data_IF_517773326764
#
_entry.id   IF_517773326764
#
_cell.length_a   1.000
_cell.length_b   1.000
_cell.length_c   1.000
_cell.angle_alpha   90.00
_cell.angle_beta   90.00
_cell.angle_gamma   90.00
#
_symmetry.space_group_name_H-M   'P 1'
#
loop_
_entity.id
_entity.type
_entity.pdbx_description
1 polymer ?
#
# COMPACT_ATOMS: atom_id res chain seq x y z
N UNK A 1 14.06 5.01 9.68
CA UNK A 1 14.05 3.83 9.21
C UNK A 1 13.03 2.55 10.25
N UNK A 2 12.57 1.70 10.06
CA UNK A 2 12.07 1.41 11.05
C UNK A 2 12.37 0.54 11.68
N UNK A 3 13.30 -0.37 11.27
CA UNK A 3 13.61 -1.86 11.96
C UNK A 3 15.01 -1.30 13.02
N UNK A 4 15.19 0.56 13.15
CA UNK A 4 16.54 0.95 13.75
C UNK A 4 16.19 2.06 14.82
N UNK A 5 16.17 2.98 14.55
CA UNK A 5 15.81 4.07 15.92
C UNK A 5 14.63 3.80 16.32
N UNK A 6 13.71 3.60 15.37
CA UNK A 6 12.26 3.26 15.80
C UNK A 6 11.61 2.07 16.76
N UNK A 7 12.28 0.85 16.50
CA UNK A 7 12.38 -0.25 16.39
C UNK A 7 12.86 -0.33 17.92
N UNK A 8 13.81 0.08 18.62
CA UNK A 8 14.48 0.02 19.59
C UNK A 8 14.14 1.20 20.69
N UNK A 9 13.08 2.14 20.19
CA UNK A 9 12.25 2.98 21.08
C UNK A 9 13.06 4.54 21.36
N UNK A 10 14.17 4.49 20.47
CA UNK A 10 15.04 6.03 20.75
C UNK A 10 14.49 6.55 19.42
N UNK A 11 13.26 6.90 18.79
CA UNK A 11 12.58 7.92 18.22
C UNK A 11 11.27 7.39 18.24
N UNK A 12 9.97 8.23 18.06
CA UNK A 12 8.76 8.29 18.28
C UNK A 12 7.96 7.33 17.25
N UNK A 13 9.12 7.86 15.79
CA UNK A 13 8.53 7.65 14.79
C UNK A 13 9.35 7.63 13.45
N UNK A 14 9.08 6.82 12.07
CA UNK A 14 10.16 7.49 11.37
C UNK A 14 10.26 8.88 11.24
N UNK A 15 11.62 9.11 10.45
CA UNK A 15 11.64 10.43 9.57
C UNK A 15 10.66 10.39 8.47
N UNK A 16 10.41 12.02 8.43
CA UNK A 16 9.38 12.21 7.24
C UNK A 16 10.04 12.32 5.91
N UNK A 17 9.46 12.52 4.91
CA UNK A 17 9.75 12.28 2.88
C UNK A 17 9.75 13.57 2.88
N UNK A 18 8.73 15.00 3.50
CA UNK A 18 8.68 15.54 3.49
C UNK A 18 8.08 16.33 4.17
N UNK A 19 7.86 17.96 4.46
CA UNK A 19 7.12 18.47 4.81
C UNK A 19 5.96 18.66 4.89
N UNK A 20 4.68 18.81 5.34
CA UNK A 20 3.35 18.42 5.51
C UNK A 20 2.60 18.83 3.89
N UNK A 21 2.57 20.49 3.89
CA UNK A 21 2.53 21.30 2.73
C UNK A 21 2.86 20.84 1.47
N UNK A 22 4.11 20.34 1.49
CA UNK A 22 5.12 19.88 0.20
C UNK A 22 4.48 19.34 -1.08
N UNK A 23 3.56 18.36 -0.88
CA UNK A 23 1.98 18.24 -2.10
C UNK A 23 1.31 19.18 -2.27
N UNK A 24 0.81 20.11 -2.06
CA UNK A 24 0.15 21.27 -1.76
C UNK A 24 0.25 21.76 -2.61
N UNK A 25 1.72 22.46 -2.11
CA UNK A 25 2.46 23.42 -2.31
C UNK A 25 3.14 23.37 -4.15
N UNK A 26 3.24 22.08 -4.11
CA UNK A 26 4.26 21.70 -5.50
C UNK A 26 2.61 21.22 -6.79
N UNK A 27 1.68 21.69 -6.23
CA UNK A 27 0.12 20.99 -7.00
C UNK A 27 -0.10 19.48 -7.44
N UNK A 28 0.64 18.89 -6.46
CA UNK A 28 0.10 17.25 -6.46
C UNK A 28 -0.61 16.37 -5.46
N UNK A 29 -1.91 16.58 -6.10
CA UNK A 29 -3.13 15.53 -5.38
C UNK A 29 -2.75 14.57 -4.67
N UNK A 30 -2.81 14.85 -3.79
CA UNK A 30 -2.94 13.68 -2.68
C UNK A 30 -3.86 13.06 -2.07
N UNK A 31 -4.32 11.73 -2.53
CA UNK A 31 -5.48 11.23 -2.06
C UNK A 31 -5.22 10.12 -1.33
N UNK A 32 -4.87 9.97 0.20
CA UNK A 32 -4.45 9.44 1.64
C UNK A 32 -5.92 7.90 1.63
N UNK A 33 -5.98 6.84 1.93
CA UNK A 33 -6.52 5.99 2.16
C UNK A 33 -7.82 5.57 1.14
N UNK A 34 -7.14 5.82 0.00
CA UNK A 34 -7.37 4.99 -1.41
C UNK A 34 -6.46 4.51 -1.44
N UNK A 35 -6.92 2.96 -2.02
CA UNK A 35 -7.18 2.15 -2.56
C UNK A 35 -6.98 1.60 -3.56
N UNK A 36 -6.14 1.52 -4.92
CA UNK A 36 -6.75 1.18 -6.58
C UNK A 36 -6.73 -0.68 -5.99
N UNK A 37 -7.87 -0.62 -7.13
CA UNK A 37 -8.27 -2.24 -6.80
C UNK A 37 -8.15 -3.22 -8.20
N UNK A 38 -7.93 -2.04 -8.95
CA UNK A 38 -8.16 -2.69 -10.90
C UNK A 38 -7.58 -1.57 -11.55
N UNK A 39 -7.09 -1.85 -12.41
CA UNK A 39 -6.08 -1.23 -13.41
C UNK A 39 -6.93 -2.20 -15.05
N UNK A 40 -7.07 -0.71 -15.70
CA UNK A 40 -7.94 -1.15 -17.00
C UNK A 40 -7.39 -0.36 -18.01
N UNK A 41 -6.16 -1.24 -18.93
CA UNK A 41 -4.98 -0.55 -19.51
C UNK A 41 -5.69 0.34 -20.75
N UNK A 42 -6.60 -0.61 -21.49
CA UNK A 42 -7.09 -0.55 -22.82
C UNK A 42 -8.06 0.94 -22.64
N UNK A 43 -8.98 1.32 -21.54
CA UNK A 43 -9.44 2.61 -21.12
C UNK A 43 -8.61 3.83 -20.64
N UNK A 44 -7.19 3.33 -20.39
CA UNK A 44 -6.61 4.22 -19.09
C UNK A 44 -6.87 4.63 -18.11
N UNK A 45 -7.25 3.62 -17.24
CA UNK A 45 -8.35 4.03 -16.56
C UNK A 45 -7.91 3.21 -14.90
N UNK A 46 -7.75 3.45 -13.72
CA UNK A 46 -7.95 3.21 -12.15
C UNK A 46 -9.06 2.71 -11.92
N UNK A 47 -9.12 1.76 -11.31
CA UNK A 47 -10.44 1.43 -10.29
C UNK A 47 -10.32 1.58 -8.71
N UNK A 48 -11.22 2.66 -7.81
CA UNK A 48 -10.72 2.94 -6.26
C UNK A 48 -11.42 1.52 -5.70
N UNK A 49 -11.06 1.54 -4.32
CA UNK A 49 -11.85 0.87 -3.37
C UNK A 49 -13.71 0.88 -3.27
N UNK A 50 -13.87 1.94 -3.77
CA UNK A 50 -15.15 2.21 -3.96
C UNK A 50 -16.12 2.40 -5.08
N UNK A 51 -15.07 2.02 -6.61
CA UNK A 51 -15.70 1.49 -7.68
C UNK A 51 -15.35 2.81 -8.15
N UNK A 52 -14.94 3.90 -8.14
CA UNK A 52 -14.66 4.80 -9.12
C UNK A 52 -13.83 4.92 -9.83
N UNK A 53 -13.40 5.16 -11.04
CA UNK A 53 -12.21 5.08 -11.98
C UNK A 53 -12.44 6.57 -11.91
N UNK A 54 -10.17 6.24 -12.07
CA UNK A 54 -9.62 7.78 -12.38
C UNK A 54 -9.04 7.71 -13.78
N UNK A 55 -8.93 8.48 -14.58
CA UNK A 55 -8.36 8.52 -15.76
C UNK A 55 -6.96 8.86 -15.89
N UNK A 56 -6.00 8.19 -16.74
CA UNK A 56 -4.78 8.39 -16.58
C UNK A 56 -4.26 8.67 -18.00
N UNK A 57 -3.44 9.69 -18.50
CA UNK A 57 -2.22 10.14 -19.69
C UNK A 57 -1.05 8.87 -19.36
N UNK A 58 -0.38 9.06 -17.84
CA UNK A 58 0.85 8.57 -17.70
C UNK A 58 0.09 7.30 -16.63
N UNK A 59 0.98 6.32 -16.35
CA UNK A 59 0.52 5.78 -14.83
C UNK A 59 2.09 5.48 -14.43
N UNK A 60 2.32 5.59 -13.25
CA UNK A 60 3.45 4.63 -12.76
C UNK A 60 3.04 4.21 -11.68
N UNK A 61 3.20 2.72 -11.45
CA UNK A 61 3.70 1.74 -10.23
C UNK A 61 4.10 2.04 -8.99
N UNK A 62 4.17 2.21 -8.10
CA UNK A 62 4.73 2.54 -7.08
C UNK A 62 3.98 2.07 -5.77
N UNK A 63 3.89 0.66 -5.66
CA UNK A 63 2.91 -0.18 -5.20
C UNK A 63 3.81 -0.71 -4.08
N UNK A 64 5.18 -0.48 -4.19
CA UNK A 64 5.86 -1.54 -3.04
C UNK A 64 6.36 -2.89 -3.41
N UNK A 65 6.11 -3.67 -2.31
CA UNK A 65 6.48 -5.28 -1.68
C UNK A 65 6.04 -5.71 -0.57
N UNK A 66 4.69 -6.60 -0.62
CA UNK A 66 4.52 -6.91 0.85
C UNK A 66 5.59 -8.29 1.25
N UNK A 67 5.66 -8.37 2.47
CA UNK A 67 6.35 -9.51 3.27
C UNK A 67 5.67 -11.11 2.77
N UNK A 68 5.94 -12.01 1.91
CA UNK A 68 5.99 -12.86 1.86
C UNK A 68 6.12 -13.81 2.83
N UNK A 69 5.47 -14.38 3.58
CA UNK A 69 5.88 -14.60 4.84
C UNK A 69 5.83 -16.46 4.53
N UNK A 70 6.67 -17.18 5.14
CA UNK A 70 7.15 -18.53 4.55
C UNK A 70 5.72 -19.34 4.14
N UNK A 71 5.98 -20.49 3.25
CA UNK A 71 4.61 -21.25 3.16
C UNK A 71 4.45 -21.86 4.19
N UNK A 72 3.23 -21.48 4.89
CA UNK A 72 3.00 -22.55 6.07
C UNK A 72 1.90 -23.65 5.71
N UNK A 73 2.20 -25.13 5.94
CA UNK A 73 1.65 -25.97 5.44
C UNK A 73 -0.12 -25.82 6.54
N UNK A 74 -0.89 -25.76 6.20
CA UNK A 74 -2.07 -25.97 6.58
C UNK A 74 -1.87 -27.09 7.43
N UNK A 75 -2.49 -26.76 8.88
CA UNK A 75 -3.10 -28.26 10.53
C UNK A 75 -4.16 -29.79 9.08
N UNK A 76 -3.20 -30.58 9.50
CA UNK A 76 -3.84 -31.75 9.06
C UNK A 76 -4.84 -31.62 9.95
N UNK A 77 -6.29 -31.62 9.40
CA UNK A 77 -8.00 -31.74 10.18
C UNK A 77 -7.59 -33.25 10.68
N UNK A 78 -7.67 -33.80 12.11
CA UNK A 78 -7.39 -34.82 12.19
C UNK A 78 -8.66 -35.58 12.20
N UNK A 79 -9.11 -36.85 11.45
CA UNK A 79 -10.54 -37.79 11.72
C UNK A 79 -10.51 -37.78 13.09
N UNK A 80 -11.70 -37.16 13.48
CA UNK A 80 -12.58 -37.48 14.47
C UNK A 80 -13.27 -38.85 14.11
N UNK A 81 -12.76 -40.38 15.11
CA UNK A 81 -12.77 -40.86 15.20
C UNK A 81 -13.91 -41.29 16.63
N UNK A 82 -15.46 -41.32 16.16
CA UNK A 82 -16.85 -41.20 17.13
C UNK A 82 -16.79 -43.20 17.55
#
# INVERSE_FOLDING_TARGET
MLSKGVLVGNADGPDRVHEPDFCETRDVGLRLGVEITGLRIGGRVVVDSTGVTHSYDRLILATGSTDAGPPVRAPRRGRATA
#
